data_IF_604039959866
#
_entry.id   IF_604039959866
#
_cell.length_a   1.000
_cell.length_b   1.000
_cell.length_c   1.000
_cell.angle_alpha   90.00
_cell.angle_beta   90.00
_cell.angle_gamma   90.00
#
_symmetry.space_group_name_H-M   'P 1'
#
loop_
_entity.id
_entity.type
_entity.pdbx_description
1 polymer ?
#
# COMPACT_ATOMS: atom_id res chain seq x y z
N UNK A 1 60.84 15.82 51.95
CA UNK A 1 60.71 14.77 50.66
C UNK A 1 58.63 15.21 50.22
N UNK A 2 58.37 15.65 49.50
CA UNK A 2 56.63 15.63 49.35
C UNK A 2 56.64 14.81 48.33
N UNK A 3 55.40 14.10 48.67
CA UNK A 3 55.02 12.96 47.52
C UNK A 3 54.05 13.69 47.29
N UNK A 4 53.25 13.84 45.97
CA UNK A 4 52.41 14.37 44.92
C UNK A 4 51.81 13.28 44.72
N UNK A 5 50.24 12.85 45.05
CA UNK A 5 49.59 12.09 44.50
C UNK A 5 48.31 12.54 44.09
N UNK A 6 48.59 12.22 42.48
CA UNK A 6 48.00 12.44 41.45
C UNK A 6 46.69 12.01 41.41
N UNK A 7 45.15 12.35 41.41
CA UNK A 7 43.93 11.47 41.44
C UNK A 7 43.51 11.55 39.93
N UNK A 8 43.62 10.26 39.34
CA UNK A 8 42.86 10.73 37.55
C UNK A 8 41.48 10.28 38.32
N UNK A 9 40.90 11.32 37.78
CA UNK A 9 39.26 11.07 37.63
C UNK A 9 39.04 10.89 36.50
N UNK A 10 38.55 9.52 36.37
CA UNK A 10 37.56 8.71 35.20
C UNK A 10 35.98 9.27 34.86
N UNK A 11 36.67 10.22 33.86
CA UNK A 11 35.08 10.24 33.49
C UNK A 11 34.47 8.96 32.65
N UNK A 12 33.40 8.66 33.34
CA UNK A 12 32.59 7.39 32.95
C UNK A 12 31.53 8.36 32.12
N UNK A 13 31.67 8.08 30.49
CA UNK A 13 30.91 8.98 29.50
C UNK A 13 29.82 7.91 29.46
N UNK A 14 28.35 8.43 30.72
CA UNK A 14 27.12 7.43 30.16
C UNK A 14 26.58 7.55 28.64
N UNK A 15 26.88 6.63 27.73
CA UNK A 15 26.11 6.39 26.23
C UNK A 15 24.83 6.26 27.04
N UNK A 16 24.15 7.43 26.94
CA UNK A 16 22.94 7.03 27.37
C UNK A 16 21.88 7.01 25.32
N UNK A 17 22.37 5.98 25.15
CA UNK A 17 21.42 5.29 24.10
C UNK A 17 20.18 5.51 24.38
N UNK A 18 19.75 6.71 24.00
CA UNK A 18 18.04 7.11 23.87
C UNK A 18 17.36 6.00 22.69
N UNK A 19 16.89 4.63 23.89
CA UNK A 19 16.09 3.69 23.18
C UNK A 19 15.12 4.77 22.67
N UNK A 20 14.66 4.71 20.54
CA UNK A 20 13.63 5.77 20.67
C UNK A 20 12.22 5.14 20.87
N UNK A 21 11.20 5.84 21.48
CA UNK A 21 9.57 5.02 21.36
C UNK A 21 9.37 4.31 20.42
N UNK A 22 9.08 3.18 20.72
CA UNK A 22 8.15 2.49 19.84
C UNK A 22 7.51 2.82 19.11
N UNK A 23 7.33 2.90 17.79
CA UNK A 23 6.33 3.60 16.85
C UNK A 23 4.19 3.02 17.53
N UNK A 24 4.27 4.21 17.92
CA UNK A 24 2.09 4.16 18.30
C UNK A 24 1.63 4.69 16.98
N UNK A 25 0.46 3.91 16.51
CA UNK A 25 -0.77 4.56 16.08
C UNK A 25 -1.47 5.17 16.81
N UNK A 26 -1.94 6.23 16.43
CA UNK A 26 -3.32 7.47 17.23
C UNK A 26 -3.96 7.55 16.38
N UNK A 27 -5.38 7.65 16.79
CA UNK A 27 -6.33 8.17 15.97
C UNK A 27 -7.24 8.78 16.56
N UNK A 28 -7.76 9.94 15.92
CA UNK A 28 -8.63 10.96 16.32
C UNK A 28 -9.72 11.40 15.17
N UNK A 29 -10.72 11.66 15.63
CA UNK A 29 -11.60 12.33 14.91
C UNK A 29 -12.34 13.71 14.76
N UNK A 30 -12.05 14.25 13.49
CA UNK A 30 -12.15 16.02 13.05
C UNK A 30 -13.59 15.94 12.53
N UNK A 31 -14.75 16.02 13.30
CA UNK A 31 -16.05 15.79 12.77
C UNK A 31 -16.19 17.18 12.01
N UNK A 32 -15.51 18.34 12.53
CA UNK A 32 -16.13 19.30 11.21
C UNK A 32 -15.40 19.40 10.24
N UNK A 33 -14.40 19.28 10.42
CA UNK A 33 -13.35 19.00 8.53
C UNK A 33 -13.93 17.40 8.15
N UNK A 34 -14.47 16.60 8.31
CA UNK A 34 -15.06 14.99 8.28
C UNK A 34 -13.65 14.32 7.85
N UNK A 35 -12.69 14.77 8.78
CA UNK A 35 -11.43 13.59 8.93
C UNK A 35 -11.15 12.83 9.84
N UNK A 36 -10.88 12.02 9.53
CA UNK A 36 -10.57 10.90 10.57
C UNK A 36 -8.50 11.00 10.63
N UNK A 37 -8.31 11.17 11.61
CA UNK A 37 -6.84 11.37 11.08
C UNK A 37 -6.23 10.46 11.80
N UNK A 38 -4.80 9.41 11.43
CA UNK A 38 -4.07 8.60 11.55
C UNK A 38 -3.13 8.88 11.56
N UNK A 39 -2.51 8.72 12.81
CA UNK A 39 -1.10 9.66 12.84
C UNK A 39 -0.30 8.28 13.63
N UNK A 40 1.14 8.02 12.73
CA UNK A 40 2.04 7.02 13.07
C UNK A 40 3.38 7.39 13.25
N UNK A 41 4.04 6.92 14.67
CA UNK A 41 5.51 7.34 14.64
C UNK A 41 5.68 7.63 16.10
N UNK A 42 6.69 8.25 16.20
CA UNK A 42 8.09 8.62 15.67
C UNK A 42 8.97 7.50 14.92
N UNK A 43 9.58 7.43 14.10
CA UNK A 43 10.51 6.68 13.05
C UNK A 43 11.43 7.24 13.21
N UNK A 44 12.60 6.45 13.05
CA UNK A 44 13.95 7.13 13.01
C UNK A 44 14.37 6.64 11.77
N UNK A 45 14.88 7.36 10.69
CA UNK A 45 14.99 6.46 9.52
C UNK A 45 16.49 6.80 9.08
N UNK A 46 17.50 5.67 9.41
CA UNK A 46 18.75 5.67 8.91
C UNK A 46 18.81 6.20 7.31
N UNK A 47 19.85 6.93 6.98
CA UNK A 47 20.19 7.02 5.40
C UNK A 47 20.76 5.53 5.32
N UNK A 48 19.77 5.28 3.79
CA UNK A 48 20.78 3.95 2.87
C UNK A 48 21.03 4.80 1.59
N UNK A 49 21.88 3.73 1.46
CA UNK A 49 22.87 3.78 -0.43
C UNK A 49 21.10 3.71 -1.01
N UNK A 50 21.47 4.60 -2.37
CA UNK A 50 20.44 4.20 -3.69
C UNK A 50 20.65 2.99 -3.69
N UNK A 51 18.99 2.49 -3.84
CA UNK A 51 18.29 0.92 -4.08
C UNK A 51 19.65 0.90 -5.88
N UNK A 52 20.48 0.53 -5.83
CA UNK A 52 21.32 0.47 -7.43
C UNK A 52 21.36 -0.87 -8.15
N UNK A 53 20.78 -1.76 -7.03
CA UNK A 53 20.04 -3.02 -7.73
C UNK A 53 18.59 -3.37 -7.47
N UNK A 54 18.54 -3.66 -8.74
CA UNK A 54 16.48 -4.12 -8.69
C UNK A 54 16.66 -5.43 -8.15
N UNK A 55 18.04 -6.55 -8.01
CA UNK A 55 18.18 -7.71 -7.20
C UNK A 55 17.67 -7.79 -5.49
N UNK A 56 17.49 -6.36 -5.22
CA UNK A 56 17.26 -5.97 -3.38
C UNK A 56 16.12 -6.04 -3.30
N UNK A 57 15.03 -5.76 -4.17
CA UNK A 57 13.51 -5.97 -3.96
C UNK A 57 13.30 -6.66 -2.85
N UNK A 58 13.72 -7.78 -2.46
CA UNK A 58 13.40 -8.75 -1.42
C UNK A 58 12.73 -7.70 -0.41
N UNK A 59 11.56 -8.23 0.30
CA UNK A 59 11.15 -7.35 1.12
C UNK A 59 11.87 -7.22 2.73
N UNK A 60 12.70 -7.88 2.79
CA UNK A 60 13.67 -7.95 3.93
C UNK A 60 14.74 -6.55 3.87
N UNK A 61 15.05 -5.68 3.09
CA UNK A 61 16.02 -4.59 3.08
C UNK A 61 15.39 -3.75 3.77
N UNK A 62 14.40 -3.12 3.40
CA UNK A 62 12.63 -2.35 3.53
C UNK A 62 13.02 -1.86 5.26
N UNK A 63 12.90 -1.11 6.05
CA UNK A 63 12.42 -1.23 7.26
C UNK A 63 11.23 -1.42 7.48
N UNK A 64 10.54 -2.19 6.98
CA UNK A 64 9.28 -2.60 7.53
C UNK A 64 9.16 -2.73 9.34
N UNK A 65 7.64 -2.00 9.46
CA UNK A 65 7.33 -1.72 10.39
C UNK A 65 6.39 -2.72 11.13
N UNK A 66 6.29 -3.44 11.94
CA UNK A 66 5.31 -4.05 12.41
C UNK A 66 4.22 -3.98 12.38
N UNK A 67 3.20 -4.23 12.08
CA UNK A 67 1.79 -3.74 11.34
C UNK A 67 1.07 -3.51 12.86
N UNK A 68 0.68 -2.10 12.91
CA UNK A 68 0.11 -1.57 14.10
C UNK A 68 -1.68 -1.82 13.90
N UNK A 69 -2.04 -2.45 15.04
CA UNK A 69 -3.65 -2.46 15.06
C UNK A 69 -3.98 -1.63 15.30
N UNK A 70 -5.32 -1.32 14.86
CA UNK A 70 -6.34 -0.18 15.85
C UNK A 70 -8.14 -0.65 15.46
N UNK A 71 -9.29 0.07 16.11
CA UNK A 71 -10.39 0.19 15.36
C UNK A 71 -11.04 1.66 15.12
N UNK A 72 -11.92 0.98 13.62
CA UNK A 72 -11.85 2.07 13.43
C UNK A 72 -13.71 2.86 14.32
N UNK A 73 -12.96 4.31 14.30
CA UNK A 73 -14.03 4.45 15.09
C UNK A 73 -15.80 4.95 14.99
N UNK A 74 -15.70 5.50 13.82
CA UNK A 74 -17.31 5.83 13.06
C UNK A 74 -17.64 5.12 12.14
N UNK A 75 -19.20 5.62 12.19
CA UNK A 75 -20.32 5.12 10.86
C UNK A 75 -20.02 6.01 9.54
N UNK A 76 -19.68 5.37 8.56
CA UNK A 76 -19.99 6.10 7.30
C UNK A 76 -19.22 5.36 5.92
N UNK A 77 -18.94 6.74 5.02
CA UNK A 77 -17.92 6.20 4.21
C UNK A 77 -16.47 7.01 3.82
N UNK A 78 -15.42 5.98 3.69
CA UNK A 78 -14.39 6.38 3.38
C UNK A 78 -14.39 7.10 2.01
N UNK A 79 -13.98 8.13 1.83
CA UNK A 79 -13.44 8.88 0.07
C UNK A 79 -11.88 9.24 0.03
N UNK A 80 -11.61 8.71 0.30
CA UNK A 80 -9.83 9.37 0.23
C UNK A 80 -8.80 9.86 1.15
N UNK A 81 -7.77 9.71 1.06
CA UNK A 81 -6.61 10.24 2.42
C UNK A 81 -5.65 11.28 1.66
N UNK A 82 -5.31 12.19 2.27
CA UNK A 82 -3.92 12.68 2.30
C UNK A 82 -2.68 12.38 3.50
N UNK A 83 -2.03 12.04 2.47
CA UNK A 83 -0.70 11.72 3.51
C UNK A 83 0.53 12.53 3.77
N UNK A 84 0.84 12.65 4.77
CA UNK A 84 1.71 14.38 5.38
C UNK A 84 3.05 13.34 6.08
N UNK A 85 4.33 13.35 5.87
CA UNK A 85 5.32 13.48 6.48
C UNK A 85 6.40 14.67 7.01
N UNK A 86 6.49 14.70 8.33
CA UNK A 86 7.41 15.63 9.28
C UNK A 86 7.74 15.10 9.76
N UNK A 87 9.02 15.79 10.22
CA UNK A 87 10.49 15.46 11.14
C UNK A 87 10.07 15.50 12.46
N UNK A 88 10.74 15.30 13.18
CA UNK A 88 10.96 15.80 14.91
C UNK A 88 10.95 16.86 15.51
N UNK A 89 11.29 17.79 14.61
CA UNK A 89 11.40 19.35 14.28
C UNK A 89 10.24 20.24 13.75
N UNK A 90 9.18 19.56 13.64
CA UNK A 90 8.04 19.51 12.39
C UNK A 90 8.29 20.12 10.68
N UNK A 91 9.74 20.21 10.21
CA UNK A 91 9.76 20.08 8.85
C UNK A 91 9.20 18.71 8.21
N UNK A 92 8.82 19.22 6.49
CA UNK A 92 8.61 18.39 5.97
C UNK A 92 9.33 17.24 5.09
N UNK A 93 9.26 16.09 5.57
CA UNK A 93 9.77 14.83 5.10
C UNK A 93 9.50 15.04 3.27
N UNK A 94 10.77 14.59 2.25
CA UNK A 94 9.52 13.93 1.43
C UNK A 94 9.09 13.11 1.41
N UNK A 95 8.05 12.60 0.38
CA UNK A 95 7.32 11.41 0.44
C UNK A 95 7.71 10.22 -0.09
N UNK A 96 8.90 10.76 -0.77
CA UNK A 96 9.60 9.51 -1.37
C UNK A 96 10.64 8.54 -0.45
N UNK A 97 10.37 8.93 0.80
CA UNK A 97 11.23 7.70 1.68
C UNK A 97 9.90 6.93 1.87
N UNK A 98 8.88 6.88 1.87
CA UNK A 98 7.89 5.61 1.77
C UNK A 98 8.20 4.82 0.42
N UNK A 99 8.44 3.59 1.09
CA UNK A 99 8.35 2.68 -0.11
C UNK A 99 7.27 1.98 -0.57
N UNK A 100 6.46 1.68 0.76
CA UNK A 100 4.94 1.85 0.49
C UNK A 100 4.19 1.77 2.09
N UNK A 101 2.89 2.05 2.16
CA UNK A 101 2.03 2.14 3.09
C UNK A 101 0.99 1.18 2.88
N UNK A 102 0.72 0.54 3.46
CA UNK A 102 -0.85 -0.38 3.10
C UNK A 102 -1.87 -0.38 4.42
N UNK A 103 -2.98 -0.17 4.30
CA UNK A 103 -3.63 -0.11 5.62
C UNK A 103 -4.45 -1.41 5.49
N UNK A 104 -4.82 -2.02 5.86
CA UNK A 104 -5.41 -3.64 6.06
C UNK A 104 -6.67 -3.87 6.97
N UNK A 105 -8.16 -4.14 6.50
CA UNK A 105 -9.18 -4.08 6.75
C UNK A 105 -9.31 -5.93 7.14
N UNK A 106 -9.05 -6.43 8.47
CA UNK A 106 -8.99 -7.55 8.84
C UNK A 106 -10.33 -8.02 9.15
N UNK A 107 -11.61 -7.34 9.15
CA UNK A 107 -13.33 -7.56 9.68
C UNK A 107 -13.67 -7.77 8.08
N UNK A 108 -12.70 -7.80 6.85
CA UNK A 108 -13.35 -7.65 5.45
C UNK A 108 -12.40 -8.73 4.40
N UNK A 109 -12.44 -9.12 3.47
CA UNK A 109 -11.73 -9.71 2.48
C UNK A 109 -11.47 -9.30 1.41
N UNK A 110 -10.17 -9.49 0.36
CA UNK A 110 -10.17 -9.35 -1.16
C UNK A 110 -11.47 -9.84 -1.75
N UNK A 111 -11.74 -9.37 -2.98
CA UNK A 111 -12.87 -9.90 -3.60
C UNK A 111 -12.42 -11.19 -4.48
N UNK A 112 -11.32 -11.18 -4.64
CA UNK A 112 -10.53 -12.05 -5.95
C UNK A 112 -9.57 -13.44 -5.11
N UNK A 113 -8.88 -12.83 -3.89
CA UNK A 113 -7.81 -13.46 -3.27
C UNK A 113 -8.51 -13.92 -1.87
N UNK A 114 -8.32 -15.03 -1.00
CA UNK A 114 -8.57 -15.43 -0.01
C UNK A 114 -7.67 -14.44 1.18
N UNK A 115 -7.74 -13.64 1.41
CA UNK A 115 -6.83 -12.40 2.00
C UNK A 115 -7.34 -11.47 2.61
N UNK A 116 -7.39 -10.70 3.79
CA UNK A 116 -7.72 -9.77 4.54
C UNK A 116 -7.70 -8.48 3.44
N UNK A 117 -8.51 -7.41 3.48
CA UNK A 117 -8.74 -6.31 2.60
C UNK A 117 -7.92 -5.65 2.83
N UNK A 118 -6.81 -5.48 1.30
CA UNK A 118 -6.01 -3.95 1.45
C UNK A 118 -6.94 -2.66 1.12
N UNK A 119 -7.49 -2.34 1.91
CA UNK A 119 -8.29 -1.00 2.07
C UNK A 119 -7.63 0.29 1.15
N UNK A 120 -6.23 0.48 1.70
CA UNK A 120 -5.80 1.79 0.55
C UNK A 120 -3.85 1.42 0.85
N UNK A 121 -3.50 1.68 0.01
CA UNK A 121 -2.21 1.64 -0.16
C UNK A 121 -1.82 3.11 -0.94
N UNK A 122 -0.20 3.22 -0.17
CA UNK A 122 0.55 4.43 -0.72
C UNK A 122 1.77 4.48 -0.87
N UNK A 123 2.49 4.39 -1.75
CA UNK A 123 3.75 4.39 -2.61
C UNK A 123 4.41 5.73 -2.69
N UNK A 124 5.62 6.01 -3.35
CA UNK A 124 6.50 7.03 -3.59
C UNK A 124 5.77 7.56 -4.84
N UNK A 125 5.15 6.37 -5.67
CA UNK A 125 4.73 7.32 -7.09
C UNK A 125 2.74 7.23 -6.67
N UNK A 126 2.35 7.33 -5.74
CA UNK A 126 1.26 7.53 -5.20
C UNK A 126 0.87 8.69 -4.57
N UNK A 127 0.07 9.71 -5.71
CA UNK A 127 -0.64 10.98 -4.85
C UNK A 127 -2.21 11.01 -4.24
N UNK A 128 -2.10 11.95 -3.32
CA UNK A 128 -3.30 11.71 -2.50
C UNK A 128 -4.26 11.53 -3.29
N UNK A 129 -5.71 10.87 -2.53
CA UNK A 129 -6.53 10.09 -3.05
C UNK A 129 -7.62 10.93 -2.65
N UNK A 130 -8.99 11.27 -3.43
CA UNK A 130 -10.16 11.95 -3.25
C UNK A 130 -10.94 11.27 -4.58
N UNK A 131 -11.93 10.25 -4.05
CA UNK A 131 -13.00 10.47 -5.03
C UNK A 131 -14.25 11.08 -4.59
N UNK A 132 -14.98 11.38 -5.86
CA UNK A 132 -16.49 12.51 -5.76
C UNK A 132 -17.13 11.80 -4.34
N UNK A 133 -18.10 12.94 -3.90
CA UNK A 133 -18.96 12.57 -2.84
C UNK A 133 -19.97 11.80 -2.95
N UNK A 134 -20.24 11.08 -4.49
CA UNK A 134 -21.12 10.36 -4.91
C UNK A 134 -20.63 9.12 -4.62
N UNK A 135 -19.19 8.18 -4.08
CA UNK A 135 -18.89 7.54 -4.70
C UNK A 135 -17.90 7.46 -2.73
N UNK A 136 -18.15 6.37 -2.54
CA UNK A 136 -17.65 6.19 -1.09
C UNK A 136 -17.39 4.33 -0.62
N UNK A 137 -16.30 4.07 0.11
CA UNK A 137 -16.01 2.87 0.72
C UNK A 137 -16.62 2.81 2.37
N UNK A 138 -18.15 2.02 2.13
CA UNK A 138 -19.02 1.77 3.42
C UNK A 138 -17.59 1.44 4.86
N UNK A 139 -17.65 1.92 6.05
CA UNK A 139 -17.31 1.43 7.11
C UNK A 139 -17.86 1.75 8.34
N UNK A 140 -17.79 1.11 9.13
CA UNK A 140 -18.73 0.57 10.25
C UNK A 140 -17.33 0.71 11.59
N UNK A 141 -18.13 1.38 12.98
CA UNK A 141 -17.64 1.09 13.80
C UNK A 141 -16.71 0.14 14.47
N UNK A 142 -15.85 -0.36 14.92
CA UNK A 142 -15.13 -1.48 15.46
C UNK A 142 -14.67 -2.08 14.36
N UNK A 143 -14.51 -1.85 13.09
CA UNK A 143 -13.76 -2.64 12.41
C UNK A 143 -12.53 -2.86 12.71
N UNK A 144 -11.85 -4.05 12.52
CA UNK A 144 -10.93 -3.95 12.82
C UNK A 144 -9.99 -4.05 11.73
N UNK A 145 -8.84 -2.74 12.01
CA UNK A 145 -7.83 -2.31 11.07
C UNK A 145 -6.40 -2.64 11.42
N UNK A 146 -5.03 -2.64 10.61
CA UNK A 146 -4.15 -2.41 10.65
C UNK A 146 -3.14 -1.60 9.66
N UNK A 147 -2.40 -0.90 9.95
CA UNK A 147 -1.09 -0.39 9.55
C UNK A 147 0.04 -0.81 9.39
N UNK A 148 0.83 -0.86 8.56
CA UNK A 148 2.06 -0.96 7.95
C UNK A 148 3.37 -0.32 7.22
N UNK A 149 4.50 0.12 7.32
CA UNK A 149 5.15 1.20 6.56
C UNK A 149 6.46 0.54 6.01
N UNK A 150 6.46 0.56 4.64
CA UNK A 150 8.24 0.35 4.42
C UNK A 150 8.62 1.34 4.00
N UNK A 151 9.96 1.58 4.70
CA UNK A 151 10.83 3.12 4.47
C UNK A 151 11.92 2.93 3.97
N UNK A 152 12.67 3.52 3.02
CA UNK A 152 13.27 3.76 2.49
C UNK A 152 14.27 5.21 2.30
N UNK A 153 15.25 5.61 2.86
CA UNK A 153 15.42 6.97 3.55
C UNK A 153 16.78 7.42 2.25
N UNK A 154 16.67 7.64 0.92
CA UNK A 154 17.99 7.60 -0.01
C UNK A 154 18.08 9.30 0.17
N UNK A 155 17.81 9.77 1.03
CA UNK A 155 17.88 11.57 1.14
C UNK A 155 18.96 12.07 1.49
N UNK A 156 20.10 11.31 1.70
CA UNK A 156 21.53 11.67 1.72
C UNK A 156 22.02 12.09 3.69
N UNK A 157 20.76 12.00 4.31
CA UNK A 157 20.77 12.32 5.68
C UNK A 157 19.74 11.38 6.42
N UNK A 158 20.51 10.54 7.99
CA UNK A 158 19.09 10.05 9.03
C UNK A 158 18.23 11.22 9.25
N UNK A 159 16.68 11.02 9.12
CA UNK A 159 15.34 11.49 9.89
C UNK A 159 15.38 11.28 10.86
N UNK A 160 15.13 11.76 11.73
CA UNK A 160 14.51 11.33 13.32
C UNK A 160 13.60 11.79 13.77
N UNK A 161 12.82 11.15 14.17
CA UNK A 161 11.22 11.46 14.88
C UNK A 161 10.52 11.45 14.23
N UNK A 162 10.40 11.22 12.68
CA UNK A 162 9.31 11.00 11.83
C UNK A 162 8.11 10.76 11.79
N UNK A 163 7.16 11.55 12.10
CA UNK A 163 5.66 11.25 12.27
C UNK A 163 5.00 11.11 10.76
N UNK A 164 4.76 10.27 10.61
CA UNK A 164 3.01 10.04 9.21
C UNK A 164 1.86 10.37 9.48
N UNK A 165 0.82 11.27 9.10
CA UNK A 165 -0.42 11.97 9.24
C UNK A 165 -0.70 11.15 8.05
N UNK A 166 -2.09 10.26 8.32
CA UNK A 166 -2.80 9.92 7.29
C UNK A 166 -4.41 10.74 7.60
N UNK A 167 -4.42 11.59 6.66
CA UNK A 167 -6.25 12.23 7.04
C UNK A 167 -6.78 11.44 5.86
N UNK A 168 -7.49 10.92 6.28
CA UNK A 168 -9.20 9.87 5.82
C UNK A 168 -10.23 10.89 5.95
N UNK A 169 -10.24 11.21 4.19
CA UNK A 169 -11.49 11.45 4.58
C UNK A 169 -12.50 11.10 4.62
N UNK A 170 -14.12 10.95 5.27
CA UNK A 170 -15.23 10.54 5.56
C UNK A 170 -16.46 11.30 4.67
N UNK A 171 -17.27 10.44 4.66
CA UNK A 171 -18.85 10.94 4.73
C UNK A 171 -19.77 10.54 6.37
N UNK A 172 -20.51 11.30 6.77
CA UNK A 172 -21.54 10.59 7.43
C UNK A 172 -22.42 9.88 7.06
N UNK A 173 -22.98 9.04 8.13
CA UNK A 173 -24.43 8.10 7.19
C UNK A 173 -25.80 8.54 7.06
N UNK A 174 -25.58 10.22 7.68
CA UNK A 174 -26.34 10.82 7.07
C UNK A 174 -26.14 11.62 5.92
N UNK A 175 -25.10 11.46 5.34
CA UNK A 175 -25.25 12.47 4.05
C UNK A 175 -26.27 11.64 3.30
N UNK A 176 -26.92 12.77 2.62
CA UNK A 176 -27.96 12.66 1.41
C UNK A 176 -27.28 13.47 0.04
N UNK A 177 -27.74 13.53 -1.10
CA UNK A 177 -28.09 11.82 -1.60
C UNK A 177 -26.53 11.05 -0.77
N UNK A 178 -26.64 9.77 -0.40
CA UNK A 178 -26.12 8.96 0.21
C UNK A 178 -25.21 8.34 -1.28
N UNK A 179 -23.75 8.28 -0.92
CA UNK A 179 -23.05 8.07 -2.39
C UNK A 179 -22.96 6.27 -2.56
N UNK A 180 -22.48 6.18 -3.48
CA UNK A 180 -22.39 4.14 -4.22
C UNK A 180 -21.68 3.97 -3.12
N UNK A 181 -21.92 2.92 -2.82
CA UNK A 181 -21.23 1.71 -2.19
C UNK A 181 -19.70 1.35 -3.10
N UNK A 182 -18.66 1.58 -2.95
CA UNK A 182 -17.70 0.64 -3.25
C UNK A 182 -17.10 0.06 -2.57
N UNK A 183 -16.42 -0.24 -2.95
CA UNK A 183 -15.06 -1.58 -2.19
C UNK A 183 -13.97 -1.58 -2.92
N UNK A 184 -12.75 -1.81 -2.20
CA UNK A 184 -11.70 -1.46 -3.13
C UNK A 184 -11.31 -3.03 -3.82
N UNK A 185 -11.22 -2.93 -5.53
CA UNK A 185 -10.77 -3.69 -5.99
C UNK A 185 -8.95 -4.25 -6.10
N UNK A 186 -8.51 -5.30 -6.11
CA UNK A 186 -7.19 -5.40 -6.31
C UNK A 186 -6.93 -7.03 -7.29
N UNK A 187 -5.94 -6.31 -8.71
CA UNK A 187 -5.89 -7.35 -9.26
C UNK A 187 -4.15 -7.22 -9.83
N UNK A 188 -3.86 -8.10 -9.21
CA UNK A 188 -2.47 -8.51 -9.45
C UNK A 188 -2.06 -9.44 -10.43
N UNK A 189 -0.93 -9.44 -11.50
CA UNK A 189 -0.13 -10.57 -12.62
C UNK A 189 0.80 -11.49 -11.89
N UNK A 190 0.86 -11.61 -10.51
CA UNK A 190 1.85 -12.64 -9.93
C UNK A 190 1.89 -12.52 -8.61
N UNK A 191 0.50 -12.54 -7.92
CA UNK A 191 -0.25 -12.93 -6.53
C UNK A 191 0.20 -13.78 -6.52
N UNK A 192 1.27 -14.64 -5.30
CA UNK A 192 0.77 -15.47 -4.53
C UNK A 192 0.39 -15.29 -3.16
N UNK A 193 -0.82 -15.63 -2.77
CA UNK A 193 -1.48 -15.34 -1.63
C UNK A 193 -0.93 -15.24 -0.42
N UNK A 194 0.06 -14.93 0.45
CA UNK A 194 1.01 -14.54 1.74
C UNK A 194 2.42 -14.87 1.32
N UNK A 195 2.61 -14.82 -0.06
CA UNK A 195 3.88 -15.01 -0.33
C UNK A 195 4.35 -13.87 -1.47
N UNK A 196 5.40 -13.83 -1.86
CA UNK A 196 5.92 -12.87 -3.07
C UNK A 196 4.99 -12.81 -4.36
N UNK A 197 4.90 -11.65 -4.42
CA UNK A 197 3.95 -11.05 -6.49
C UNK A 197 5.32 -10.07 -7.36
N UNK A 198 6.29 -10.48 -7.04
CA UNK A 198 7.62 -9.92 -7.64
C UNK A 198 7.76 -10.99 -8.64
N UNK A 199 8.32 -10.82 -10.20
CA UNK A 199 8.82 -11.41 -10.69
C UNK A 199 9.61 -11.17 -11.80
N UNK A 200 10.11 -11.81 -12.84
CA UNK A 200 11.64 -11.47 -13.35
C UNK A 200 11.50 -10.25 -14.90
N UNK A 201 11.76 -9.88 -15.27
CA UNK A 201 11.67 -8.74 -16.30
C UNK A 201 12.89 -9.68 -17.55
N UNK A 202 12.22 -9.94 -18.21
CA UNK A 202 13.76 -9.97 -19.64
C UNK A 202 14.14 -8.96 -19.70
N UNK A 203 15.14 -8.42 -20.82
CA UNK A 203 15.43 -7.74 -21.56
C UNK A 203 14.77 -7.24 -22.83
N UNK A 204 14.51 -5.96 -22.82
CA UNK A 204 13.09 -5.45 -23.80
C UNK A 204 11.65 -5.99 -24.09
N UNK A 205 10.81 -5.39 -24.63
CA UNK A 205 9.64 -5.41 -24.35
C UNK A 205 8.99 -6.78 -23.73
N UNK A 206 8.21 -7.11 -22.55
CA UNK A 206 7.82 -8.09 -22.21
C UNK A 206 6.27 -7.77 -21.19
N UNK A 207 5.55 -9.18 -21.11
CA UNK A 207 4.34 -8.94 -20.53
C UNK A 207 3.75 -10.04 -19.34
N UNK A 208 3.55 -9.91 -18.31
CA UNK A 208 3.09 -10.61 -17.05
C UNK A 208 1.43 -10.32 -17.16
N UNK A 209 1.15 -11.85 -17.56
CA UNK A 209 -0.56 -11.97 -17.41
C UNK A 209 -1.28 -12.44 -16.08
N UNK A 210 -1.95 -12.78 -15.89
CA UNK A 210 -3.17 -13.41 -14.58
C UNK A 210 -4.27 -13.27 -14.72
N UNK A 211 -4.88 -14.29 -15.41
CA UNK A 211 -6.23 -15.11 -15.23
C UNK A 211 -7.47 -15.13 -13.78
N UNK A 212 -8.27 -14.46 -13.81
CA UNK A 212 -9.13 -14.76 -12.92
C UNK A 212 -10.91 -14.57 -13.06
N UNK A 213 -11.14 -14.86 -12.63
CA UNK A 213 -13.09 -15.01 -12.67
C UNK A 213 -13.26 -14.33 -11.58
N UNK A 214 -14.11 -13.48 -12.24
CA UNK A 214 -14.54 -12.35 -10.93
C UNK A 214 -16.26 -13.14 -10.47
N UNK A 215 -15.83 -12.92 -9.25
CA UNK A 215 -17.22 -13.64 -8.43
C UNK A 215 -18.55 -13.08 -8.98
N UNK A 216 -18.60 -11.57 -8.28
CA UNK A 216 -19.81 -10.72 -8.31
C UNK A 216 -19.52 -9.67 -9.48
N UNK A 217 -20.69 -9.70 -9.99
CA UNK A 217 -21.27 -8.59 -11.57
C UNK A 217 -20.59 -7.33 -10.87
N UNK A 218 -20.70 -6.24 -10.89
CA UNK A 218 -20.28 -4.83 -10.92
C UNK A 218 -20.21 -3.84 -11.56
N UNK A 219 -19.85 -2.87 -11.19
CA UNK A 219 -18.90 -1.44 -12.11
C UNK A 219 -17.53 -1.36 -11.32
N UNK A 220 -16.57 -1.12 -12.13
CA UNK A 220 -15.35 -0.15 -11.68
C UNK A 220 -15.56 0.94 -12.23
N UNK A 221 -15.53 2.10 -10.99
CA UNK A 221 -15.54 2.83 -10.81
C UNK A 221 -14.31 3.92 -11.23
N UNK A 222 -13.44 3.30 -10.47
CA UNK A 222 -11.98 4.05 -10.83
C UNK A 222 -10.69 3.59 -10.42
N UNK A 223 -9.83 3.56 -11.40
CA UNK A 223 -8.65 2.64 -11.17
C UNK A 223 -7.49 3.50 -11.04
N UNK A 224 -6.44 3.06 -10.81
CA UNK A 224 -5.07 3.05 -10.74
C UNK A 224 -4.38 1.75 -10.62
N UNK A 225 -2.51 1.91 -10.26
CA UNK A 225 -2.14 0.85 -10.27
C UNK A 225 -0.75 1.06 -9.35
N UNK A 226 0.23 -0.10 -9.50
CA UNK A 226 1.77 0.24 -9.00
C UNK A 226 2.08 -0.80 -10.01
N UNK A 227 3.57 0.15 -10.36
CA UNK A 227 4.54 -0.70 -11.32
C UNK A 227 6.10 -0.60 -10.63
N UNK A 228 7.08 -1.59 -10.53
CA UNK A 228 8.40 -1.31 -10.49
C UNK A 228 8.97 -0.67 -11.75
N UNK A 229 10.38 -0.56 -11.50
CA UNK A 229 10.94 0.40 -12.46
C UNK A 229 10.86 -0.19 -13.98
N UNK A 230 11.37 -0.06 -15.07
CA UNK A 230 10.41 -0.15 -16.56
C UNK A 230 9.15 -0.36 -16.61
N UNK A 231 8.55 -0.63 -15.68
CA UNK A 231 6.84 -0.48 -16.43
C UNK A 231 6.70 0.63 -17.39
N UNK A 232 5.70 0.06 -18.29
CA UNK A 232 4.91 0.81 -19.28
C UNK A 232 3.40 1.24 -18.51
N UNK A 233 3.12 0.17 -18.21
CA UNK A 233 1.47 -0.19 -17.44
C UNK A 233 0.94 -0.78 -17.44
N UNK A 234 -0.09 -0.98 -17.15
CA UNK A 234 -1.05 -2.16 -16.17
C UNK A 234 -2.75 -1.92 -17.47
N UNK A 235 -3.18 -3.39 -17.86
CA UNK A 235 -4.22 -3.30 -18.62
C UNK A 235 -4.93 -4.23 -18.01
N UNK A 236 -6.47 -4.23 -18.11
CA UNK A 236 -7.49 -5.41 -17.77
C UNK A 236 -8.15 -5.37 -18.88
N UNK A 237 -8.17 -6.66 -19.32
CA UNK A 237 -8.62 -7.44 -20.76
C UNK A 237 -9.44 -8.22 -20.24
N UNK A 238 -10.88 -8.27 -20.86
CA UNK A 238 -12.32 -9.14 -20.98
C UNK A 238 -11.15 -10.48 -22.21
N UNK A 239 -10.70 -11.91 -20.73
CA UNK A 239 -10.08 -13.02 -21.58
C UNK A 239 -10.73 -13.65 -22.53
N UNK A 240 -11.92 -13.60 -23.47
CA UNK A 240 -12.92 -14.19 -23.76
C UNK A 240 -12.66 -13.79 -25.22
N UNK A 241 -12.57 -12.44 -24.80
CA UNK A 241 -12.91 -11.61 -26.30
C UNK A 241 -11.37 -10.61 -26.44
N UNK A 242 -10.80 -10.32 -25.55
CA UNK A 242 -9.18 -9.70 -25.76
C UNK A 242 -9.37 -8.14 -25.59
N UNK A 243 -10.62 -7.84 -25.66
CA UNK A 243 -10.77 -6.77 -25.26
C UNK A 243 -10.12 -5.88 -24.19
N UNK A 244 -9.57 -4.87 -24.61
CA UNK A 244 -9.35 -3.83 -23.41
C UNK A 244 -9.88 -3.17 -22.91
N UNK A 245 -10.61 -3.14 -21.44
CA UNK A 245 -11.91 -2.44 -21.01
C UNK A 245 -11.03 -1.69 -20.01
N UNK A 246 -9.72 -1.46 -19.08
CA UNK A 246 -8.91 -0.65 -18.69
C UNK A 246 -7.66 -0.40 -18.79
N UNK A 247 -7.40 0.45 -18.75
CA UNK A 247 -5.25 0.69 -18.74
C UNK A 247 -4.85 1.96 -17.86
N UNK A 248 -3.73 1.58 -17.35
CA UNK A 248 -3.43 2.89 -16.25
C UNK A 248 -1.99 2.97 -16.98
N UNK A 249 -1.14 3.86 -16.96
CA UNK A 249 0.21 3.92 -18.03
C UNK A 249 1.29 4.50 -16.57
N UNK A 250 2.15 3.88 -16.43
CA UNK A 250 3.59 4.68 -16.01
C UNK A 250 3.91 6.25 -16.83
N UNK A 251 4.57 7.12 -15.77
CA UNK A 251 4.91 8.13 -16.25
C UNK A 251 6.38 7.77 -15.75
N UNK A 252 7.83 7.67 -16.56
CA UNK A 252 9.21 7.28 -16.46
C UNK A 252 9.90 8.62 -16.67
N UNK A 253 11.03 8.37 -15.47
CA UNK A 253 12.73 8.91 -15.97
C UNK A 253 13.14 8.96 -17.44
N UNK A 254 14.34 9.33 -17.54
CA UNK A 254 15.20 8.82 -18.47
C UNK A 254 15.87 7.42 -18.04
N UNK A 255 16.13 7.42 -16.56
CA UNK A 255 16.83 6.04 -16.37
C UNK A 255 15.88 5.06 -15.99
N UNK A 256 14.09 5.01 -16.40
CA UNK A 256 13.07 4.07 -16.80
C UNK A 256 12.58 3.71 -15.06
N UNK A 257 13.04 4.66 -14.08
CA UNK A 257 12.48 4.76 -12.89
C UNK A 257 10.82 5.71 -12.91
N UNK A 258 9.72 4.83 -12.31
CA UNK A 258 8.83 5.12 -12.22
C UNK A 258 8.14 6.55 -11.15
N UNK A 259 7.86 7.22 -12.00
CA UNK A 259 7.68 8.50 -10.69
C UNK A 259 5.70 8.80 -11.00
N UNK A 260 5.42 8.02 -11.26
CA UNK A 260 3.41 8.48 -11.20
C UNK A 260 2.72 7.42 -12.02
N UNK A 261 2.05 6.62 -11.80
CA UNK A 261 0.96 5.48 -12.38
C UNK A 261 -0.36 6.58 -12.37
N UNK A 262 -0.94 6.79 -13.75
CA UNK A 262 -1.87 7.35 -14.19
C UNK A 262 -3.29 6.77 -13.38
N UNK A 263 -4.09 7.47 -12.82
CA UNK A 263 -5.61 7.03 -12.30
C UNK A 263 -6.87 7.63 -13.71
N UNK A 264 -8.02 6.69 -13.52
CA UNK A 264 -8.76 7.25 -14.29
C UNK A 264 -10.11 6.69 -13.59
N UNK A 265 -10.99 7.14 -13.81
CA UNK A 265 -12.56 7.27 -13.19
C UNK A 265 -13.41 7.64 -14.43
N UNK A 266 -14.36 6.52 -14.12
CA UNK A 266 -15.16 6.20 -14.34
C UNK A 266 -16.66 6.30 -14.59
N UNK A 267 -16.92 8.03 -14.54
CA UNK A 267 -17.93 8.47 -14.47
C UNK A 267 -18.18 9.41 -12.92
N UNK A 268 -18.65 10.61 -12.52
CA UNK A 268 -18.26 11.03 -11.19
C UNK A 268 -19.63 10.71 -11.12
N UNK A 269 -20.65 10.53 -10.89
CA UNK A 269 -22.17 9.62 -10.38
C UNK A 269 -22.03 8.50 -10.58
N UNK A 270 -20.78 7.96 -10.30
CA UNK A 270 -21.12 6.21 -10.26
C UNK A 270 -21.17 4.66 -11.12
N UNK A 271 -21.58 5.80 -12.51
CA UNK A 271 -22.05 5.07 -14.11
C UNK A 271 -20.52 3.49 -13.94
N UNK A 272 -19.58 3.95 -13.97
CA UNK A 272 -18.62 3.21 -13.53
C UNK A 272 -18.52 2.04 -14.95
N UNK A 273 -17.54 1.09 -15.23
CA UNK A 273 -17.09 0.51 -16.08
C UNK A 273 -18.14 -0.88 -16.20
N UNK A 274 -19.08 -1.65 -16.69
CA UNK A 274 -19.68 -2.13 -16.65
C UNK A 274 -18.91 -4.38 -16.13
N UNK A 275 -18.63 -4.64 -15.35
CA UNK A 275 -18.19 -6.28 -15.39
C UNK A 275 -19.03 -6.90 -15.14
N UNK A 276 -19.16 -8.29 -15.92
CA UNK A 276 -20.10 -9.40 -15.29
C UNK A 276 -19.39 -10.26 -14.25
N UNK A 277 -20.26 -10.67 -13.53
CA UNK A 277 -19.58 -11.77 -12.41
C UNK A 277 -19.87 -13.13 -13.15
N UNK A 278 -18.92 -13.79 -12.51
CA UNK A 278 -18.36 -15.14 -13.44
C UNK A 278 -18.18 -15.38 -14.62
N UNK A 279 -17.59 -14.23 -14.81
CA UNK A 279 -16.75 -13.82 -16.14
C UNK A 279 -15.44 -13.94 -15.95
N UNK A 280 -14.42 -14.66 -17.02
CA UNK A 280 -13.40 -14.29 -16.67
C UNK A 280 -12.33 -13.20 -17.35
N UNK A 281 -11.87 -12.39 -16.80
CA UNK A 281 -10.72 -10.90 -17.24
C UNK A 281 -9.58 -11.53 -17.01
N UNK A 282 -8.41 -10.99 -17.61
CA UNK A 282 -7.04 -10.99 -17.50
C UNK A 282 -6.29 -9.46 -17.49
N UNK A 283 -5.60 -9.51 -16.14
CA UNK A 283 -4.54 -8.33 -15.71
C UNK A 283 -3.49 -8.44 -16.29
N UNK A 284 -2.95 -7.17 -16.99
CA UNK A 284 -1.49 -7.60 -17.65
C UNK A 284 -0.62 -6.65 -17.49
N UNK A 285 0.51 -6.96 -16.78
CA UNK A 285 1.46 -5.95 -16.65
C UNK A 285 2.80 -5.92 -18.00
N UNK A 286 2.89 -4.56 -18.14
CA UNK A 286 3.86 -4.44 -19.29
C UNK A 286 5.02 -3.90 -18.93
N UNK A 287 6.26 -4.11 -19.44
CA UNK A 287 7.58 -4.07 -19.14
C UNK A 287 8.13 -3.66 -20.57
N UNK A 288 9.24 -2.38 -20.34
CA UNK A 288 10.22 -2.28 -21.22
C UNK A 288 11.84 -2.22 -20.88
N UNK A 289 12.55 -3.65 -20.96
CA UNK A 289 13.56 -2.92 -19.76
C UNK A 289 14.72 -3.21 -21.15
N UNK A 290 15.76 -1.50 -20.87
CA UNK A 290 16.68 -1.46 -21.85
C UNK A 290 18.06 -2.34 -21.21
N UNK A 291 18.32 -2.63 -20.00
CA UNK A 291 19.55 -2.94 -19.97
C UNK A 291 20.19 -4.10 -20.45
N UNK A 292 19.34 -4.77 -20.85
CA UNK A 292 20.23 -5.81 -21.65
C UNK A 292 20.21 -7.48 -20.82
N UNK A 293 19.81 -7.11 -19.76
CA UNK A 293 20.13 -7.96 -18.70
C UNK A 293 18.62 -8.43 -18.04
N UNK A 294 18.41 -10.08 -17.60
CA UNK A 294 17.35 -10.13 -17.12
C UNK A 294 16.86 -9.34 -15.22
N UNK A 295 16.18 -8.71 -15.10
CA UNK A 295 16.10 -8.11 -14.12
C UNK A 295 15.12 -9.45 -12.78
N UNK A 296 15.90 -10.33 -12.30
CA UNK A 296 15.70 -11.40 -11.11
C UNK A 296 14.71 -10.68 -10.05
N UNK A 297 13.59 -11.04 -10.20
CA UNK A 297 12.51 -10.31 -9.06
C UNK A 297 12.32 -8.84 -9.06
N UNK A 298 12.69 -8.29 -10.18
CA UNK A 298 12.46 -7.18 -10.59
C UNK A 298 11.36 -6.44 -10.54
N UNK A 299 10.40 -6.93 -11.08
CA UNK A 299 8.79 -6.44 -11.08
C UNK A 299 8.06 -6.86 -10.53
N UNK A 300 7.04 -5.58 -10.16
CA UNK A 300 5.68 -6.14 -9.25
C UNK A 300 4.69 -5.35 -10.55
N UNK A 301 3.55 -6.03 -10.59
CA UNK A 301 2.48 -5.12 -11.66
C UNK A 301 0.92 -5.12 -10.68
N UNK A 302 0.52 -4.55 -10.57
CA UNK A 302 -1.10 -4.49 -10.28
C UNK A 302 -1.85 -3.53 -10.78
N UNK A 303 -3.06 -3.57 -10.65
CA UNK A 303 -4.10 -2.36 -10.99
C UNK A 303 -5.16 -2.62 -9.25
N UNK A 304 -5.11 -1.61 -8.86
CA UNK A 304 -6.10 -1.81 -7.78
C UNK A 304 -6.96 -0.64 -8.11
N UNK A 305 -8.43 -0.13 -7.87
CA UNK A 305 -9.72 0.29 -8.01
C UNK A 305 -10.85 0.21 -6.80
N UNK A 306 -11.44 0.80 -6.99
CA UNK A 306 -13.24 1.20 -6.19
C UNK A 306 -14.23 0.69 -7.79
N UNK A 307 -14.40 -0.67 -6.86
CA UNK A 307 -15.55 -1.78 -7.38
C UNK A 307 -16.92 -1.60 -6.63
N UNK A 308 -18.22 -1.12 -7.33
CA UNK A 308 -19.57 -1.14 -6.70
C UNK A 308 -20.18 -2.55 -6.80
N UNK A 309 -20.53 -3.21 -6.48
CA UNK A 309 -20.93 -5.12 -6.43
C UNK A 309 -22.15 -4.65 -6.85
N UNK A 310 -22.83 -5.35 -7.74
CA UNK A 310 -24.30 -5.71 -7.74
C UNK A 310 -25.16 -5.81 -6.56
N UNK A 311 -24.59 -6.62 -6.18
CA UNK A 311 -25.01 -7.17 -4.66
C UNK A 311 -24.13 -7.40 -3.68
N UNK A 312 -24.16 -6.69 -2.72
CA UNK A 312 -23.12 -6.39 -1.53
C UNK A 312 -22.95 -7.77 -0.77
N UNK A 313 -23.87 -8.20 -0.56
CA UNK A 313 -24.27 -9.78 0.37
C UNK A 313 -23.83 -10.65 -0.56
N UNK A 314 -23.07 -10.70 -2.06
CA UNK A 314 -22.80 -11.62 -2.67
C UNK A 314 -20.76 -11.41 -2.35
N UNK A 315 -20.70 -10.21 -1.66
CA UNK A 315 -18.86 -9.74 -1.05
C UNK A 315 -18.39 -11.46 -0.61
N UNK A 316 -17.52 -12.22 -1.12
CA UNK A 316 -16.71 -13.25 -0.44
C UNK A 316 -16.58 -12.57 1.31
N UNK A 317 -17.22 -13.31 2.42
CA UNK A 317 -16.82 -13.45 3.72
C UNK A 317 -15.54 -13.53 4.23
N UNK A 318 -14.93 -13.44 5.25
CA UNK A 318 -13.84 -13.50 5.88
C UNK A 318 -13.97 -14.95 6.28
N UNK A 319 -13.32 -15.99 5.77
CA UNK A 319 -12.90 -17.33 6.14
C UNK A 319 -11.95 -17.77 6.69
N UNK A 320 -11.88 -17.59 7.93
CA UNK A 320 -10.27 -17.86 9.11
C UNK A 320 -10.07 -19.41 8.88
N UNK A 321 -10.57 -19.46 8.83
CA UNK A 321 -10.05 -21.64 8.08
C UNK A 321 -9.65 -21.95 6.83
N UNK A 322 -9.59 -20.74 5.85
CA UNK A 322 -8.80 -20.97 4.53
C UNK A 322 -7.69 -21.24 4.98
N UNK A 323 -6.64 -21.57 4.33
CA UNK A 323 -5.26 -21.87 4.37
C UNK A 323 -4.09 -20.95 3.80
N UNK A 324 -5.00 -20.05 2.37
CA UNK A 324 -4.34 -19.09 2.05
C UNK A 324 -4.39 -17.76 2.86
N UNK A 325 -5.78 -17.73 3.50
CA UNK A 325 -5.92 -16.91 4.63
C UNK A 325 -5.43 -16.73 5.34
N UNK A 326 -4.86 -17.52 6.30
CA UNK A 326 -4.23 -17.60 7.10
C UNK A 326 -2.75 -17.72 6.81
N UNK A 327 -2.00 -18.15 5.57
CA UNK A 327 -1.02 -17.81 5.19
C UNK A 327 -0.59 -16.43 5.65
N UNK A 328 -1.74 -15.79 4.45
CA UNK A 328 -1.25 -14.13 4.35
C UNK A 328 -1.62 -13.61 5.41
N UNK A 329 -2.62 -13.56 6.94
CA UNK A 329 -2.10 -13.58 8.05
C UNK A 329 -0.89 -13.78 8.75
N UNK A 330 -0.32 -14.82 8.30
CA UNK A 330 0.93 -14.97 8.81
C UNK A 330 2.26 -13.91 8.75
N UNK A 331 2.11 -13.79 7.27
CA UNK A 331 3.19 -13.02 6.24
C UNK A 331 2.61 -11.44 6.80
N UNK A 332 1.72 -11.00 7.28
CA UNK A 332 1.71 -9.53 7.75
C UNK A 332 1.88 -10.01 9.31
N UNK A 333 1.69 -10.63 10.43
CA UNK A 333 2.62 -10.39 11.89
C UNK A 333 3.76 -10.46 11.53
N UNK A 334 4.42 -11.35 10.45
CA UNK A 334 6.27 -11.59 10.32
C UNK A 334 6.87 -10.01 10.24
N UNK A 335 5.91 -9.04 9.58
CA UNK A 335 6.05 -7.46 9.52
C UNK A 335 6.85 -7.05 10.42
N UNK A 336 8.52 -6.97 9.83
CA UNK A 336 9.04 -5.72 11.32
C UNK A 336 9.54 -6.59 12.48
N UNK A 337 9.26 -7.67 12.59
CA UNK A 337 10.22 -9.26 13.24
C UNK A 337 11.27 -9.37 12.81
N UNK A 338 11.92 -8.86 12.13
CA UNK A 338 13.32 -9.83 11.71
C UNK A 338 13.01 -11.31 11.43
N UNK A 339 11.71 -12.17 11.62
CA UNK A 339 11.32 -13.24 11.32
C UNK A 339 11.71 -13.57 9.69
N UNK A 340 12.17 -14.11 9.12
CA UNK A 340 12.11 -14.40 7.67
C UNK A 340 10.95 -15.34 7.56
N UNK A 341 10.30 -15.07 7.16
CA UNK A 341 9.63 -16.34 6.49
C UNK A 341 9.62 -16.79 5.70
N UNK A 342 10.68 -18.32 5.90
CA UNK A 342 11.30 -19.09 5.06
C UNK A 342 9.90 -19.29 4.48
N UNK A 343 10.20 -19.20 3.07
CA UNK A 343 9.59 -19.74 1.65
C UNK A 343 10.93 -19.68 0.56
N UNK A 344 10.94 -20.97 0.56
CA UNK A 344 11.67 -21.59 -0.71
C UNK A 344 11.13 -21.66 -1.71
#
# INVERSE_FOLDING_TARGET
MLVWSAIVAALLATDTTRVAPDPKVTISVDSSRKELIVTAGPFDLPNMPPMEDHAMMDHGASHDTPIQRFRWPIEGWLRGFELELKDGQGNPVPRGVIHHMIMVNFSRRMLLYPAPERLLGAGTETEDIKVPKTIGVPMEPGMDLGMYVAWHNDTGKDLHGVQMTLRMLWMPKNQNPQPVNSMPIYMDVNLTVGGSNTFDVPPGKSEKAHEFVLPVGGRLLGVGGHLHDYGVGVRLEDAETGKVLARVNATRDSAGKVSKVSRKLYGVTGEGLKLKGNHRYRVVGMYDNPTGETLVRGAMAHMSGLFAPDDMDKWPKVDESNPDYQRDLASLRARGTGEETGQA
#
